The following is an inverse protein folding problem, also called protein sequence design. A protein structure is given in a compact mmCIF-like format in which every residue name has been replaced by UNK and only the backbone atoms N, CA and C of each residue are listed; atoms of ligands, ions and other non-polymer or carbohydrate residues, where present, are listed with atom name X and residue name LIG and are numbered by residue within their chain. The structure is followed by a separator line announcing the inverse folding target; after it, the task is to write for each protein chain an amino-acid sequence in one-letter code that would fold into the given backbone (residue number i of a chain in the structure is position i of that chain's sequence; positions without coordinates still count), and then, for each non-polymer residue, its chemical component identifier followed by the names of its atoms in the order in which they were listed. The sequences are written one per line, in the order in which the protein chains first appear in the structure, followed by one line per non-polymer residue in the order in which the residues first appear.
data_IF_647425983147
#
_entry.id   IF_647425983147
#
_cell.length_a   1.000
_cell.length_b   1.000
_cell.length_c   1.000
_cell.angle_alpha   90.00
_cell.angle_beta   90.00
_cell.angle_gamma   90.00
#
_symmetry.space_group_name_H-M   'P 1'
#
loop_
_entity.id
_entity.type
_entity.pdbx_description
1 polymer ?
#
# COMPACT_ATOMS: atom_id res chain seq x y z
N UNK A 1 12.79 -6.82 -19.29
CA UNK A 1 13.09 -6.84 -17.32
C UNK A 1 11.56 -7.58 -17.34
N UNK A 2 10.68 -7.68 -16.16
CA UNK A 2 9.80 -7.95 -15.22
C UNK A 2 9.20 -6.99 -14.70
N UNK A 3 7.96 -7.21 -14.02
CA UNK A 3 7.43 -6.15 -13.55
C UNK A 3 7.72 -6.48 -11.98
N UNK A 4 8.56 -7.55 -11.32
CA UNK A 4 9.61 -8.10 -10.39
C UNK A 4 10.70 -7.31 -9.78
N UNK A 5 11.41 -6.70 -11.34
CA UNK A 5 12.87 -6.10 -10.78
C UNK A 5 12.47 -4.59 -10.37
N UNK A 6 11.15 -3.79 -10.35
CA UNK A 6 11.04 -2.44 -9.96
C UNK A 6 10.99 -2.76 -8.05
N UNK A 7 11.11 -3.63 -7.54
CA UNK A 7 11.28 -3.98 -6.50
C UNK A 7 12.34 -4.15 -5.68
N UNK A 8 13.45 -4.46 -6.44
CA UNK A 8 15.09 -5.05 -6.00
C UNK A 8 15.18 -4.21 -4.80
N UNK A 9 15.02 -3.02 -4.75
CA UNK A 9 15.25 -2.24 -3.55
C UNK A 9 14.47 -1.87 -2.57
N UNK A 10 13.51 -2.89 -2.27
CA UNK A 10 12.05 -2.44 -1.83
C UNK A 10 12.74 -3.11 -0.41
N UNK A 11 12.99 -4.01 -0.27
CA UNK A 11 13.44 -4.90 1.07
C UNK A 11 14.29 -3.47 1.53
N UNK A 12 15.41 -2.81 1.73
CA UNK A 12 16.02 -2.15 1.87
C UNK A 12 15.37 -0.65 2.46
N UNK A 13 14.01 -0.60 2.00
CA UNK A 13 13.33 0.47 2.22
C UNK A 13 12.76 0.47 3.38
N UNK A 14 12.94 1.59 4.49
CA UNK A 14 12.62 2.57 5.57
C UNK A 14 11.01 2.42 5.27
N UNK A 15 9.63 1.48 6.41
CA UNK A 15 8.65 1.97 6.67
C UNK A 15 8.05 3.36 6.82
N UNK A 16 7.28 4.02 6.03
CA UNK A 16 6.86 5.61 6.83
C UNK A 16 5.72 5.27 7.34
N UNK A 17 5.24 6.48 7.96
CA UNK A 17 4.22 6.89 8.41
C UNK A 17 3.40 7.51 7.07
N UNK A 18 2.92 6.85 6.45
CA UNK A 18 2.02 7.11 5.63
C UNK A 18 1.60 7.95 4.05
N UNK A 19 1.52 7.23 2.87
CA UNK A 19 2.08 7.76 1.30
C UNK A 19 0.67 8.65 1.52
N UNK A 20 0.71 8.98 0.32
CA UNK A 20 -0.16 10.34 -0.22
C UNK A 20 -1.03 10.11 -1.54
N UNK A 21 -1.96 9.07 -1.04
CA UNK A 21 -2.23 8.40 -2.17
C UNK A 21 -3.72 7.84 -2.10
N UNK A 22 -4.68 7.68 -1.51
CA UNK A 22 -6.18 7.47 -1.30
C UNK A 22 -6.68 8.81 -0.95
N UNK A 23 -7.76 8.72 -1.79
CA UNK A 23 -8.84 10.08 -1.66
C UNK A 23 -9.98 10.24 -0.58
N UNK A 24 -10.10 11.01 0.03
CA UNK A 24 -11.33 10.81 1.17
C UNK A 24 -10.46 10.50 2.23
N UNK A 25 -11.37 10.83 3.82
CA UNK A 25 -10.95 10.40 5.23
C UNK A 25 -11.82 9.30 5.66
N UNK A 26 -11.23 8.35 6.36
CA UNK A 26 -11.99 7.49 6.77
C UNK A 26 -11.28 6.40 7.14
N UNK A 27 -12.64 5.55 8.14
CA UNK A 27 -11.49 3.96 8.69
C UNK A 27 -12.44 3.16 7.20
N UNK A 28 -11.23 2.02 7.03
CA UNK A 28 -12.03 0.35 6.34
C UNK A 28 -11.68 0.01 6.38
N UNK A 29 -12.21 -1.46 5.89
CA UNK A 29 -11.96 -2.53 5.82
C UNK A 29 -11.75 -3.15 4.66
N UNK A 30 -11.14 -3.45 3.69
CA UNK A 30 -11.05 -3.11 1.98
C UNK A 30 -10.51 -5.01 2.24
N UNK A 31 -10.76 -5.53 0.53
CA UNK A 31 -10.59 -6.48 0.36
C UNK A 31 -9.81 -6.28 -1.33
N UNK A 32 -8.73 -7.00 -1.22
CA UNK A 32 -8.08 -6.81 -2.09
C UNK A 32 -8.44 -7.55 -3.73
N UNK A 33 -9.05 -6.98 -4.63
CA UNK A 33 -9.11 -7.38 -6.00
C UNK A 33 -7.85 -7.95 -6.45
N UNK A 34 -7.25 -6.76 -7.24
CA UNK A 34 -6.24 -6.41 -8.00
C UNK A 34 -4.84 -6.08 -7.74
N UNK A 35 -3.71 -6.72 -7.75
CA UNK A 35 -2.24 -6.08 -7.77
C UNK A 35 -1.82 -6.33 -9.17
N UNK A 36 -1.20 -4.95 -9.46
CA UNK A 36 -0.55 -4.65 -11.12
C UNK A 36 0.36 -3.45 -11.11
N UNK A 37 1.38 -3.74 -12.00
CA UNK A 37 2.32 -2.66 -12.50
C UNK A 37 1.40 -2.36 -13.60
N UNK A 38 1.56 -0.39 -13.86
CA UNK A 38 0.85 0.03 -15.04
C UNK A 38 1.90 1.25 -15.18
N UNK A 39 2.22 0.91 -16.73
CA UNK A 39 3.38 2.11 -17.10
C UNK A 39 2.55 3.19 -18.12
N UNK A 40 2.42 4.36 -17.53
CA UNK A 40 1.81 5.37 -18.28
C UNK A 40 2.59 6.55 -18.49
N UNK A 41 1.84 7.46 -19.41
CA UNK A 41 2.77 8.63 -19.40
C UNK A 41 3.52 9.37 -18.44
N UNK A 42 3.38 9.53 -17.37
CA UNK A 42 4.18 9.72 -16.08
C UNK A 42 4.59 8.93 -15.40
N UNK A 43 4.85 7.77 -16.06
CA UNK A 43 5.80 6.81 -15.42
C UNK A 43 4.73 5.67 -15.16
N UNK A 44 5.84 5.25 -13.78
CA UNK A 44 5.77 3.59 -13.21
C UNK A 44 4.73 3.73 -11.80
N UNK A 45 4.23 2.82 -12.06
CA UNK A 45 2.82 3.02 -10.67
C UNK A 45 2.40 1.13 -10.40
N UNK A 46 3.04 1.36 -8.71
CA UNK A 46 1.93 -0.22 -8.39
C UNK A 46 0.72 0.72 -8.41
N UNK A 47 -0.10 -0.69 -8.27
CA UNK A 47 -1.44 0.07 -8.70
C UNK A 47 -2.05 -1.38 -7.48
N UNK A 48 -3.20 -1.45 -6.70
CA UNK A 48 -3.66 -2.20 -5.67
C UNK A 48 -5.41 -1.46 -6.06
N UNK A 49 -5.87 -2.47 -6.48
CA UNK A 49 -7.71 -2.01 -6.67
C UNK A 49 -7.99 -2.96 -5.25
N UNK A 50 -9.22 -2.35 -4.39
CA UNK A 50 -9.72 -3.00 -3.57
C UNK A 50 -11.25 -2.53 -3.85
N UNK A 51 -12.22 -3.74 -2.92
CA UNK A 51 -13.57 -2.95 -2.39
C UNK A 51 -13.52 -3.25 -1.17
N UNK A 52 -14.59 -1.78 -0.76
CA UNK A 52 -14.36 -1.71 0.67
C UNK A 52 -15.42 -2.42 1.06
N UNK A 53 -15.21 -3.04 1.82
CA UNK A 53 -16.52 -4.02 2.78
C UNK A 53 -16.90 -3.45 3.99
N UNK A 54 -16.07 -2.58 4.28
CA UNK A 54 -16.69 -1.54 5.81
C UNK A 54 -16.02 -0.32 5.50
N UNK A 55 -17.00 0.78 5.73
CA UNK A 55 -16.81 2.07 5.84
C UNK A 55 -17.21 3.34 6.44
N UNK A 56 -16.39 4.24 7.25
CA UNK A 56 -16.83 5.40 7.92
C UNK A 56 -16.60 6.61 6.70
N UNK A 57 -16.33 6.49 5.88
CA UNK A 57 -16.48 7.91 5.02
C UNK A 57 -17.98 7.68 4.19
N UNK A 58 -18.63 8.40 4.04
CA UNK A 58 -19.73 8.74 3.25
C UNK A 58 -19.05 8.79 1.94
N UNK A 59 -18.07 9.17 1.44
CA UNK A 59 -17.85 9.62 -0.25
C UNK A 59 -17.39 8.10 -0.64
N UNK A 60 -17.27 6.96 0.19
CA UNK A 60 -16.75 6.04 -0.21
C UNK A 60 -17.41 4.56 0.71
N UNK A 61 -18.64 4.53 0.67
CA UNK A 61 -19.22 3.46 1.34
C UNK A 61 -19.26 2.31 0.95
N UNK A 62 -19.52 1.19 2.01
CA UNK A 62 -19.19 -0.04 1.64
C UNK A 62 -19.75 -0.82 0.36
N UNK A 63 -19.29 -1.51 -0.17
CA UNK A 63 -19.72 -1.83 -1.73
C UNK A 63 -19.06 -1.03 -3.15
N UNK A 64 -18.40 -0.20 -2.60
CA UNK A 64 -17.86 0.88 -3.57
C UNK A 64 -16.08 -0.17 -3.89
N UNK A 65 -16.00 0.26 -4.96
CA UNK A 65 -14.31 -0.44 -5.28
C UNK A 65 -13.99 1.12 -5.46
N UNK A 66 -12.35 0.67 -4.78
CA UNK A 66 -11.22 2.22 -4.88
C UNK A 66 -9.69 1.72 -5.54
N UNK A 67 -9.17 2.25 -5.52
CA UNK A 67 -7.34 2.15 -6.21
C UNK A 67 -6.77 2.78 -5.16
N UNK A 68 -5.25 2.16 -4.87
CA UNK A 68 -4.39 3.08 -4.56
C UNK A 68 -3.20 2.72 -5.63
N UNK A 69 -2.69 4.20 -5.57
CA UNK A 69 -1.23 3.99 -6.91
C UNK A 69 -0.19 4.76 -6.35
N UNK A 70 0.93 3.84 -6.10
CA UNK A 70 2.29 4.36 -5.67
C UNK A 70 3.20 4.39 -6.91
N UNK A 71 3.81 5.25 -7.19
CA UNK A 71 5.11 5.33 -8.18
C UNK A 71 6.13 4.75 -7.34
N UNK A 72 6.62 4.40 -8.99
CA UNK A 72 8.14 3.10 -9.14
C UNK A 72 9.15 3.55 -9.45
N UNK A 73 9.39 4.80 -10.09
CA UNK A 73 10.24 5.43 -10.25
C UNK A 73 10.17 6.95 -9.62
N UNK A 74 11.66 7.24 -9.97
CA UNK A 74 12.00 9.06 -9.64
C UNK A 74 12.07 9.24 -8.16
N UNK A 75 12.60 10.21 -7.04
CA UNK A 75 12.64 10.37 -5.82
C UNK A 75 11.77 10.26 -5.10
N UNK A 76 10.45 10.05 -5.63
CA UNK A 76 9.54 9.31 -4.67
C UNK A 76 9.31 7.80 -4.55
N UNK A 77 10.19 6.78 -5.31
CA UNK A 77 9.82 5.66 -5.34
C UNK A 77 10.49 4.94 -4.24
N UNK A 78 11.26 5.40 -3.48
CA UNK A 78 12.04 5.22 -1.81
C UNK A 78 10.51 5.22 -0.73
N UNK A 79 9.54 6.31 -0.73
CA UNK A 79 8.20 6.69 0.10
C UNK A 79 7.88 5.38 -0.61
N UNK A 80 7.21 5.06 -1.67
CA UNK A 80 6.21 3.84 -1.99
C UNK A 80 6.14 2.59 -1.74
N UNK A 81 7.56 2.56 -1.87
CA UNK A 81 8.39 1.28 -1.43
C UNK A 81 8.23 1.03 0.23
N UNK A 82 8.09 1.44 1.15
CA UNK A 82 8.10 1.79 2.02
C UNK A 82 6.44 1.54 2.40
N UNK A 83 5.59 2.29 1.52
CA UNK A 83 4.07 2.01 1.82
C UNK A 83 3.45 0.85 1.25
N UNK A 84 4.19 0.38 -0.33
CA UNK A 84 3.65 -1.06 -0.23
C UNK A 84 4.17 -2.27 0.50
N UNK A 85 4.94 -1.89 1.01
CA UNK A 85 5.64 -3.09 2.29
C UNK A 85 4.55 -3.44 3.28
N UNK A 86 4.28 -1.77 3.84
CA UNK A 86 3.62 -1.95 5.26
C UNK A 86 1.76 -2.37 4.61
N UNK A 87 1.58 -2.33 3.54
CA UNK A 87 0.24 -3.11 3.11
C UNK A 87 0.69 -4.18 3.07
N UNK A 88 1.36 -5.27 2.55
CA UNK A 88 2.31 -6.45 2.39
C UNK A 88 1.93 -6.86 4.07
N UNK A 89 3.13 -6.18 5.32
CA UNK A 89 2.88 -6.33 6.10
C UNK A 89 1.21 -6.47 6.79
N UNK A 90 0.41 -5.36 6.69
CA UNK A 90 -0.77 -5.20 7.15
C UNK A 90 -1.57 -6.93 6.66
N UNK A 91 -1.24 -7.08 5.32
CA UNK A 91 -1.90 -8.39 4.94
C UNK A 91 -1.44 -9.53 5.63
N UNK A 92 -0.08 -9.64 5.86
CA UNK A 92 0.34 -10.37 6.58
C UNK A 92 0.72 -10.88 8.33
N UNK A 93 -0.27 -9.90 8.32
CA UNK A 93 -0.69 -9.81 9.90
C UNK A 93 0.45 -9.80 11.19
N UNK A 94 1.00 -8.81 10.02
CA UNK A 94 1.72 -7.73 11.02
C UNK A 94 1.35 -6.25 10.87
N UNK A 95 1.48 -5.78 11.89
CA UNK A 95 0.92 -4.02 12.21
C UNK A 95 2.22 -3.84 11.86
N UNK A 96 2.23 -2.45 10.74
CA UNK A 96 3.46 -1.78 10.01
C UNK A 96 4.09 -0.97 11.61
N UNK A 97 3.65 -0.43 12.50
CA UNK A 97 3.95 0.16 13.43
C UNK A 97 4.90 -0.30 14.56
N UNK A 98 4.89 -1.87 14.24
CA UNK A 98 5.97 -2.78 14.76
C UNK A 98 6.28 -3.75 14.53
N UNK A 99 6.80 -3.50 13.12
CA UNK A 99 7.63 -4.07 12.13
C UNK A 99 9.39 -3.80 12.37
N UNK A 100 9.96 -4.61 13.11
CA UNK A 100 11.27 -3.51 13.16
C UNK A 100 11.85 -3.20 11.74
N UNK A 101 13.15 -2.07 11.84
CA UNK A 101 13.94 -1.92 10.59
C UNK A 101 14.60 -2.56 9.90
N UNK A 102 14.40 -2.65 8.35
CA UNK A 102 15.06 -3.48 7.67
C UNK A 102 16.26 -4.25 8.04
N UNK A 103 16.88 -3.53 8.51
CA UNK A 103 18.84 -3.75 9.30
C UNK A 103 18.14 -4.69 10.50
N UNK A 104 17.25 -5.03 11.27
CA UNK A 104 16.84 -5.37 12.38
C UNK A 104 16.10 -6.61 12.11
N UNK A 105 15.73 -6.48 10.91
CA UNK A 105 15.14 -8.24 10.02
C UNK A 105 14.88 -7.91 9.03
N UNK A 106 15.88 -8.31 8.33
CA UNK A 106 16.33 -8.56 6.61
C UNK A 106 14.91 -9.45 6.15
N UNK A 107 15.03 -11.04 7.01
CA UNK A 107 14.08 -12.14 6.92
C UNK A 107 12.26 -11.15 6.29
N UNK A 108 12.01 -10.40 6.93
CA UNK A 108 10.33 -10.58 7.24
C UNK A 108 10.57 -8.92 6.02
N UNK A 109 11.53 -8.02 5.65
CA UNK A 109 10.90 -6.97 4.43
C UNK A 109 11.65 -8.27 3.25
N UNK A 110 12.59 -9.10 3.25
CA UNK A 110 13.00 -9.75 2.12
C UNK A 110 11.40 -10.82 1.38
N UNK A 111 10.60 -11.19 2.93
CA UNK A 111 9.88 -11.85 2.26
C UNK A 111 8.40 -11.35 1.60
N UNK A 112 8.10 -10.29 2.45
CA UNK A 112 7.30 -8.79 1.39
C UNK A 112 7.80 -8.32 0.71
N UNK A 113 8.57 -8.47 -0.22
CA UNK A 113 9.49 -8.02 -1.00
C UNK A 113 9.14 -9.00 -2.14
N UNK A 114 9.27 -10.17 -2.13
CA UNK A 114 9.00 -11.51 -2.74
C UNK A 114 7.21 -11.72 -3.24
N UNK A 115 6.68 -11.98 -1.88
CA UNK A 115 5.01 -11.83 -2.14
C UNK A 115 4.90 -10.57 -3.10
N UNK A 116 4.87 -9.25 -2.89
CA UNK A 116 4.71 -8.24 -3.99
C UNK A 116 5.00 -8.93 -5.68
N UNK A 117 6.93 -8.77 -5.57
CA UNK A 117 7.23 -9.48 -6.92
C UNK A 117 6.36 -10.35 -7.65
N UNK A 118 6.04 -11.40 -6.90
CA UNK A 118 4.94 -12.36 -7.18
C UNK A 118 3.74 -12.30 -7.60
N UNK A 119 2.90 -11.10 -7.07
CA UNK A 119 1.90 -10.57 -7.14
C UNK A 119 1.90 -9.92 -8.43
N UNK A 120 3.20 -9.03 -8.86
CA UNK A 120 2.83 -8.19 -9.57
C UNK A 120 3.42 -9.10 -11.13
N UNK A 121 4.18 -10.18 -10.88
CA UNK A 121 5.11 -10.79 -11.92
C UNK A 121 4.76 -12.35 -11.84
N UNK A 122 3.38 -12.87 -12.82
CA UNK A 122 3.24 -14.06 -13.05
C UNK A 122 4.57 -15.25 -12.99
N UNK A 123 5.80 -14.72 -14.00
CA UNK A 123 6.75 -15.54 -14.38
C UNK A 123 7.60 -15.41 -13.15
N UNK A 124 7.94 -14.34 -12.70
CA UNK A 124 8.64 -14.43 -11.18
C UNK A 124 8.13 -15.42 -10.30
N UNK A 125 6.79 -15.53 -10.12
CA UNK A 125 5.76 -16.50 -8.76
C UNK A 125 6.23 -17.89 -9.86
N UNK A 126 5.75 -18.14 -10.93
CA UNK A 126 6.26 -19.32 -11.12
C UNK A 126 7.79 -19.77 -11.24
N UNK A 127 8.68 -18.93 -11.21
CA UNK A 127 9.99 -19.39 -10.99
C UNK A 127 10.41 -19.92 -9.45
N UNK A 128 9.98 -18.99 -8.62
CA UNK A 128 10.29 -19.31 -7.66
C UNK A 128 9.35 -20.48 -6.90
N UNK A 129 8.28 -20.49 -7.24
CA UNK A 129 7.16 -21.48 -6.68
C UNK A 129 6.71 -20.80 -5.35
N UNK A 130 5.96 -19.71 -6.13
CA UNK A 130 5.47 -18.71 -5.20
C UNK A 130 3.33 -18.94 -5.84
N UNK A 131 2.94 -18.26 -5.10
CA UNK A 131 1.32 -18.04 -5.69
C UNK A 131 1.35 -16.66 -6.12
N UNK A 132 1.02 -16.74 -7.46
CA UNK A 132 0.74 -15.46 -7.97
C UNK A 132 -0.62 -14.39 -7.37
N UNK A 133 -1.44 -15.52 -6.85
CA UNK A 133 -2.96 -15.02 -6.40
C UNK A 133 -2.81 -14.35 -4.97
N UNK A 134 -1.38 -14.76 -4.07
CA UNK A 134 -1.49 -14.81 -2.00
C UNK A 134 -2.22 -13.69 -2.15
N UNK A 135 -1.96 -12.34 -2.35
CA UNK A 135 -2.40 -11.28 -1.71
C UNK A 135 -4.04 -11.07 -2.56
N UNK A 136 -4.91 -11.49 -3.26
CA UNK A 136 -5.85 -11.31 -4.24
C UNK A 136 -7.21 -11.69 -2.60
N UNK A 137 -8.11 -11.07 -2.40
CA UNK A 137 -9.07 -11.69 -1.17
C UNK A 137 -8.79 -11.42 0.10
N UNK A 138 -7.33 -10.97 0.24
CA UNK A 138 -6.69 -10.67 1.50
C UNK A 138 -7.64 -9.90 2.14
N UNK A 139 -7.74 -9.11 3.53
CA UNK A 139 -8.60 -8.20 3.57
C UNK A 139 -7.93 -7.21 4.80
N UNK A 140 -7.72 -6.10 5.05
CA UNK A 140 -6.59 -5.17 5.04
C UNK A 140 -7.34 -3.83 5.67
N UNK A 141 -7.18 -3.43 6.62
CA UNK A 141 -7.43 -2.15 7.27
C UNK A 141 -6.53 -1.13 6.96
N UNK A 142 -7.50 -0.22 5.84
CA UNK A 142 -6.98 1.15 5.65
C UNK A 142 -7.59 2.75 6.84
N UNK A 143 -6.62 3.52 6.89
CA UNK A 143 -7.25 4.68 7.74
C UNK A 143 -6.35 5.96 6.82
N UNK A 144 -7.64 6.40 6.00
CA UNK A 144 -6.86 7.96 5.72
C UNK A 144 -7.69 9.10 6.56
N UNK A 145 -6.17 10.01 6.54
CA UNK A 145 -6.87 11.12 7.27
C UNK A 145 -6.07 12.34 6.53
N UNK A 146 -7.00 13.68 6.33
CA UNK A 146 -6.83 14.93 6.07
C UNK A 146 -5.58 15.36 6.31
N UNK A 147 -4.81 15.84 5.57
CA UNK A 147 -3.94 16.96 6.24
C UNK A 147 -3.81 18.67 5.77
N UNK A 148 -3.16 19.12 6.41
CA UNK A 148 -3.03 20.45 5.37
C UNK A 148 -1.66 20.55 5.64
N UNK A 149 -1.32 20.90 3.98
CA UNK A 149 -0.07 21.70 4.30
C UNK A 149 0.06 23.37 4.54
N UNK A 150 1.99 23.32 5.21
CA UNK A 150 1.86 24.92 5.37
C UNK A 150 1.83 25.99 3.79
N UNK A 151 1.03 26.87 4.58
CA UNK A 151 1.13 27.83 3.50
C UNK A 151 2.67 28.30 2.77
N UNK A 152 2.67 28.70 1.74
CA UNK A 152 3.62 28.96 1.36
C UNK A 152 4.20 30.91 1.37
N UNK A 153 4.93 31.11 1.56
CA UNK A 153 4.74 32.35 1.63
C UNK A 153 4.00 33.55 0.66
N UNK A 154 3.26 34.18 0.83
CA UNK A 154 2.15 34.86 -0.34
C UNK A 154 0.98 34.13 -0.35
N UNK A 155 1.10 32.43 0.57
CA UNK A 155 -0.72 32.56 0.19
C UNK A 155 -1.22 32.42 1.69
N UNK A 156 -2.55 32.51 1.95
CA UNK A 156 -3.12 32.32 3.40
C UNK A 156 -3.45 31.16 3.66
N UNK A 157 -3.55 30.24 2.75
CA UNK A 157 -3.89 28.76 3.56
C UNK A 157 -3.16 27.71 2.34
N UNK A 158 -2.68 27.05 3.02
CA UNK A 158 -1.52 25.81 1.99
C UNK A 158 -3.36 24.75 1.41
N UNK A 159 -2.12 23.89 0.76
CA UNK A 159 -3.23 22.37 0.04
C UNK A 159 -3.37 21.51 1.07
N UNK A 160 -4.44 20.72 1.13
CA UNK A 160 -4.99 19.98 1.75
C UNK A 160 -4.20 18.39 1.31
N UNK A 161 -3.52 17.61 1.21
CA UNK A 161 -3.18 15.86 1.09
C UNK A 161 -3.90 15.54 2.19
N UNK A 162 -3.91 13.98 1.68
CA UNK A 162 -4.45 12.67 2.53
C UNK A 162 -2.80 11.79 2.97
N UNK A 163 -2.86 11.56 4.25
CA UNK A 163 -2.11 10.43 4.59
C UNK A 163 -2.89 9.43 4.94
N UNK A 164 -2.56 8.02 5.09
CA UNK A 164 -2.79 6.52 4.96
C UNK A 164 -2.18 5.67 5.95
N UNK A 165 -2.62 4.74 6.27
CA UNK A 165 -2.02 3.60 7.31
C UNK A 165 -2.57 2.22 7.18
N UNK A 166 -1.79 1.44 6.70
CA UNK A 166 -2.52 -0.33 6.92
C UNK A 166 -2.15 -0.63 8.31
N UNK A 167 -3.59 -1.31 8.47
CA UNK A 167 -3.28 -2.36 9.85
C UNK A 167 -3.59 -3.52 9.34
N UNK A 168 -3.77 -4.75 9.73
CA UNK A 168 -4.18 -5.93 9.63
C UNK A 168 -5.83 -6.12 9.85
N UNK A 169 -6.48 -6.80 9.08
CA UNK A 169 -7.69 -6.60 9.69
C UNK A 169 -7.81 -7.45 10.99
N UNK A 170 -8.25 -6.91 11.89
CA UNK A 170 -8.64 -7.34 12.98
C UNK A 170 -9.55 -8.50 12.91
N UNK A 171 -9.00 -9.53 13.85
CA UNK A 171 -10.12 -10.81 13.74
C UNK A 171 -11.29 -10.60 14.91
N UNK A 172 -12.48 -9.89 13.94
CA UNK A 172 -13.84 -9.50 14.68
C UNK A 172 -13.27 -8.75 15.72
N UNK A 173 -13.30 -7.35 15.78
CA UNK A 173 -14.37 -6.64 16.57
C UNK A 173 -14.89 -6.07 15.64
N UNK A 174 -16.84 -6.62 15.41
CA UNK A 174 -17.53 -5.30 14.69
C UNK A 174 -17.42 -4.67 15.69
N UNK A 175 -17.77 -3.44 14.70
CA UNK A 175 -17.64 -1.67 15.41
C UNK A 175 -19.46 -2.11 15.79
N UNK A 176 -19.24 -2.11 17.32
CA UNK A 176 -20.43 -1.42 18.23
C UNK A 176 -21.15 -0.75 17.63
#
# INVERSE_FOLDING_TARGET
MGAASYFDDMAKAKSQAGGQYVKGEGKFLVTIQRIFVHEGHKGRFFICEFSVDESTSPLDPAGSTRSWSAPLLGERAKYSFGDIKNLIFAVTGHHPKDVADPDLNPELHNEATRLVMAAVDPAYAKKNDLDATILIGEQVQLETNLKATRPKPGQTQGGTFTVHSWSPASAGEAVA
#
